data_IF_122256335510
#
_entry.id   IF_122256335510
#
_cell.length_a   1.000
_cell.length_b   1.000
_cell.length_c   1.000
_cell.angle_alpha   90.00
_cell.angle_beta   90.00
_cell.angle_gamma   90.00
#
_symmetry.space_group_name_H-M   'P 1'
#
loop_
_entity.id
_entity.type
_entity.pdbx_description
1 polymer ?
#
# COMPACT_ATOMS: atom_id res chain seq x y z
N UNK A 1 31.52 0.58 13.60
CA UNK A 1 31.75 1.08 12.22
C UNK A 1 31.20 0.29 11.13
N UNK A 2 29.88 1.08 10.89
CA UNK A 2 29.41 0.51 9.45
C UNK A 2 29.75 1.26 8.83
N UNK A 3 30.38 0.67 7.26
CA UNK A 3 30.77 1.18 6.21
C UNK A 3 29.68 1.43 5.24
N UNK A 4 29.56 3.26 5.05
CA UNK A 4 28.77 4.02 4.19
C UNK A 4 29.05 3.98 3.34
N UNK A 5 28.44 2.41 2.42
CA UNK A 5 28.80 2.48 0.74
C UNK A 5 28.19 3.67 0.24
N UNK A 6 28.82 4.36 -0.15
CA UNK A 6 28.33 5.52 -0.86
C UNK A 6 28.14 5.21 -2.15
N UNK A 7 26.52 5.40 -2.70
CA UNK A 7 26.33 4.86 -4.26
C UNK A 7 27.19 5.85 -4.94
N UNK A 8 27.78 5.66 -5.70
CA UNK A 8 29.02 6.29 -6.96
C UNK A 8 27.95 5.36 -8.21
N UNK A 9 27.05 5.35 -8.34
CA UNK A 9 26.47 5.25 -9.86
C UNK A 9 25.37 6.17 -10.02
N UNK A 10 24.99 7.15 -11.35
CA UNK A 10 24.32 8.00 -11.31
C UNK A 10 22.97 6.89 -11.70
N UNK A 11 22.58 5.70 -11.40
CA UNK A 11 21.67 4.79 -11.37
C UNK A 11 20.37 5.32 -10.78
N UNK A 12 19.49 5.59 -11.83
CA UNK A 12 17.99 5.87 -11.36
C UNK A 12 17.27 5.07 -10.14
N UNK A 13 17.00 5.26 -9.43
CA UNK A 13 15.97 4.96 -8.24
C UNK A 13 15.08 4.04 -8.41
N UNK A 14 14.79 2.67 -8.18
CA UNK A 14 13.70 2.10 -8.77
C UNK A 14 12.70 1.57 -7.40
N UNK A 15 11.16 2.27 -7.35
CA UNK A 15 10.15 1.69 -6.61
C UNK A 15 9.35 0.66 -6.82
N UNK A 16 8.96 -0.72 -6.24
CA UNK A 16 8.06 -0.90 -6.41
C UNK A 16 7.10 -1.26 -5.61
N UNK A 17 5.62 -0.40 -6.07
CA UNK A 17 4.83 -0.13 -5.06
C UNK A 17 3.13 -1.41 -5.58
N UNK A 18 3.17 -1.99 -4.24
CA UNK A 18 1.99 -3.35 -3.42
C UNK A 18 0.76 -3.02 -3.64
N UNK A 19 -0.01 -2.94 -4.72
CA UNK A 19 -1.45 -2.57 -4.37
C UNK A 19 -2.44 -3.88 -3.63
N UNK A 20 -3.40 -3.07 -3.16
CA UNK A 20 -4.26 -4.26 -2.64
C UNK A 20 -5.51 -4.67 -2.89
N UNK A 21 -5.46 -3.90 -4.33
CA UNK A 21 -6.58 -4.26 -5.39
C UNK A 21 -6.32 -3.72 -7.18
N UNK A 22 -7.28 -3.92 -7.95
CA UNK A 22 -6.79 -3.41 -9.17
C UNK A 22 -8.23 -2.75 -9.54
N UNK A 23 -8.94 -1.59 -8.31
CA UNK A 23 -9.95 -0.85 -8.93
C UNK A 23 -9.62 0.09 -9.16
N UNK A 24 -9.41 1.56 -10.20
CA UNK A 24 -9.35 2.29 -10.81
C UNK A 24 -10.36 3.53 -9.81
N UNK A 25 -11.26 3.29 -8.80
CA UNK A 25 -12.53 3.82 -8.65
C UNK A 25 -11.67 3.82 -6.86
N UNK A 26 -11.16 2.95 -6.46
CA UNK A 26 -10.48 2.94 -5.10
C UNK A 26 -9.14 3.92 -4.65
N UNK A 27 -9.86 4.70 -3.47
CA UNK A 27 -9.41 5.53 -2.91
C UNK A 27 -7.77 5.24 -3.23
N UNK A 28 -7.21 4.23 -2.56
CA UNK A 28 -5.63 3.36 -2.20
C UNK A 28 -5.38 3.55 -3.06
N UNK A 29 -5.91 2.85 -4.60
CA UNK A 29 -4.96 2.52 -5.40
C UNK A 29 -5.19 3.96 -6.54
N UNK A 30 -6.07 4.80 -6.60
CA UNK A 30 -5.88 6.24 -7.23
C UNK A 30 -4.61 7.01 -6.49
N UNK A 31 -4.70 6.89 -5.11
CA UNK A 31 -3.33 7.72 -4.29
C UNK A 31 -2.37 6.99 -4.51
N UNK A 32 -2.02 5.54 -4.66
CA UNK A 32 -0.72 4.91 -5.24
C UNK A 32 -0.44 5.50 -6.72
N UNK A 33 -1.58 5.48 -7.63
CA UNK A 33 -1.31 5.87 -8.92
C UNK A 33 -0.61 7.02 -8.91
N UNK A 34 -1.19 7.90 -8.00
CA UNK A 34 -0.63 9.47 -8.71
C UNK A 34 0.80 9.58 -7.57
N UNK A 35 0.68 8.78 -6.35
CA UNK A 35 2.35 8.59 -6.09
C UNK A 35 3.05 8.29 -7.53
N UNK A 36 3.04 6.59 -8.11
CA UNK A 36 3.65 6.45 -9.24
C UNK A 36 3.69 7.59 -10.06
N UNK A 37 3.21 8.57 -10.41
CA UNK A 37 3.04 9.37 -11.64
C UNK A 37 4.15 10.72 -10.93
N UNK A 38 3.62 11.27 -9.79
CA UNK A 38 4.58 12.00 -8.98
C UNK A 38 6.36 11.56 -8.95
N UNK A 39 6.89 10.43 -8.77
CA UNK A 39 7.99 9.25 -8.85
C UNK A 39 8.08 9.82 -9.56
N UNK A 40 7.74 8.83 -10.92
CA UNK A 40 8.23 9.09 -12.36
C UNK A 40 8.62 10.39 -12.42
N UNK A 41 8.14 11.74 -12.22
CA UNK A 41 8.07 13.15 -12.74
C UNK A 41 9.45 13.66 -12.41
N UNK A 42 10.16 13.13 -11.17
CA UNK A 42 11.23 12.94 -10.04
C UNK A 42 12.23 12.21 -10.52
N UNK A 43 12.03 11.61 -11.56
CA UNK A 43 13.22 10.98 -11.96
C UNK A 43 13.28 9.32 -11.28
N UNK A 44 12.24 9.12 -10.07
CA UNK A 44 12.33 7.59 -9.69
C UNK A 44 11.35 7.03 -10.19
N UNK A 45 12.03 5.83 -10.87
CA UNK A 45 11.30 4.54 -11.84
C UNK A 45 10.64 3.96 -10.82
N UNK A 46 8.98 3.61 -11.22
CA UNK A 46 7.78 2.84 -10.78
C UNK A 46 7.80 1.38 -11.59
N UNK A 47 7.73 0.45 -10.66
CA UNK A 47 6.65 -0.42 -11.27
C UNK A 47 5.72 -0.64 -10.42
N UNK A 48 4.58 -0.97 -10.76
CA UNK A 48 3.44 -1.59 -9.11
C UNK A 48 2.41 -2.85 -9.86
N UNK A 49 2.89 -3.28 -8.31
CA UNK A 49 2.24 -5.00 -8.35
C UNK A 49 0.75 -5.11 -8.07
N UNK A 50 -0.01 -5.64 -8.69
CA UNK A 50 -1.16 -5.54 -8.79
C UNK A 50 -1.64 -7.22 -8.34
N UNK A 51 -2.58 -7.32 -7.32
CA UNK A 51 -2.95 -8.94 -7.11
C UNK A 51 -3.39 -9.80 -7.99
N UNK A 52 -3.72 -10.60 -8.50
CA UNK A 52 -4.43 -11.33 -9.42
C UNK A 52 -5.80 -11.47 -9.10
N UNK A 53 -6.72 -11.22 -9.61
CA UNK A 53 -8.36 -10.95 -9.23
C UNK A 53 -8.34 -12.46 -8.86
N UNK A 54 -8.82 -12.45 -7.53
CA UNK A 54 -9.65 -13.09 -6.89
C UNK A 54 -11.11 -12.94 -6.27
N UNK A 55 -11.89 -13.49 -5.11
CA UNK A 55 -13.06 -13.85 -4.82
C UNK A 55 -13.36 -11.98 -4.06
N UNK A 56 -12.23 -11.54 -3.71
CA UNK A 56 -12.08 -10.40 -3.03
C UNK A 56 -11.76 -9.06 -4.04
N UNK A 57 -10.89 -10.16 -4.74
CA UNK A 57 -10.52 -8.47 -6.12
C UNK A 57 -11.43 -8.72 -7.65
N UNK A 58 -12.31 -8.31 -7.32
CA UNK A 58 -13.27 -8.15 -8.84
C UNK A 58 -12.19 -7.66 -10.53
N UNK A 59 -13.02 -7.89 -11.11
CA UNK A 59 -12.93 -7.78 -12.35
C UNK A 59 -12.30 -6.23 -12.38
N UNK A 60 -11.32 -5.34 -12.15
CA UNK A 60 -10.66 -4.64 -12.31
C UNK A 60 -10.30 -3.64 -13.14
N UNK A 61 -10.60 -2.30 -13.42
CA UNK A 61 -10.03 -1.21 -14.71
C UNK A 61 -8.93 -0.50 -13.87
N UNK A 62 -8.16 -0.82 -12.94
CA UNK A 62 -6.75 -0.58 -12.43
C UNK A 62 -5.68 0.05 -13.38
N UNK A 63 -5.83 -1.32 -14.21
CA UNK A 63 -4.96 -1.58 -15.38
C UNK A 63 -4.72 -1.23 -16.33
N UNK A 64 -6.21 -0.69 -16.87
CA UNK A 64 -6.28 0.45 -18.08
C UNK A 64 -5.53 2.04 -17.01
N UNK A 65 -5.92 2.48 -16.07
CA UNK A 65 -5.65 3.34 -15.49
C UNK A 65 -3.93 3.45 -15.66
N UNK A 66 -3.20 2.45 -15.50
CA UNK A 66 -1.31 2.18 -14.91
C UNK A 66 -1.28 2.38 -16.74
N UNK A 67 -1.86 1.81 -18.06
CA UNK A 67 -1.30 1.71 -19.02
C UNK A 67 -1.43 3.52 -19.50
N UNK A 68 -3.15 3.82 -18.95
CA UNK A 68 -2.77 5.30 -19.64
C UNK A 68 -1.96 5.83 -19.21
N UNK A 69 -1.16 5.76 -18.09
CA UNK A 69 0.00 6.42 -17.30
C UNK A 69 0.92 6.18 -17.79
N UNK A 70 1.13 4.70 -18.80
CA UNK A 70 2.92 4.30 -19.44
C UNK A 70 3.27 3.72 -17.80
N UNK A 71 2.72 3.38 -16.82
CA UNK A 71 3.11 3.34 -15.58
C UNK A 71 3.26 1.59 -16.12
N UNK A 72 4.38 0.44 -15.67
CA UNK A 72 4.73 -0.95 -15.89
C UNK A 72 4.26 -1.69 -14.22
N UNK A 73 3.50 -2.65 -15.08
CA UNK A 73 2.82 -3.22 -13.47
C UNK A 73 3.22 -4.75 -13.89
N UNK A 74 3.09 -5.74 -13.07
CA UNK A 74 3.07 -7.27 -12.96
C UNK A 74 1.34 -7.51 -12.20
N UNK A 75 0.85 -8.51 -12.49
CA UNK A 75 -0.22 -9.13 -11.44
C UNK A 75 0.52 -10.65 -11.05
N UNK A 76 0.19 -10.35 -9.62
CA UNK A 76 0.72 -11.72 -9.25
C UNK A 76 -0.40 -12.28 -8.04
N UNK A 77 -0.55 -13.50 -7.74
CA UNK A 77 -1.13 -14.10 -6.61
C UNK A 77 -1.00 -13.77 -5.49
N UNK A 78 -1.73 -13.78 -4.48
CA UNK A 78 -1.58 -12.85 -3.39
C UNK A 78 -3.42 -13.30 -2.72
N UNK A 79 -3.15 -13.42 -0.98
CA UNK A 79 -4.29 -13.31 -0.38
C UNK A 79 -3.92 -12.21 0.63
N UNK A 80 -5.22 -11.88 0.97
CA UNK A 80 -5.43 -11.05 2.29
C UNK A 80 -5.23 -11.92 3.09
N UNK A 81 -4.56 -10.73 4.69
CA UNK A 81 -4.26 -11.16 5.98
C UNK A 81 -5.50 -10.40 6.25
N UNK A 82 -6.30 -9.77 6.23
CA UNK A 82 -7.76 -9.14 6.89
C UNK A 82 -8.93 -9.92 6.17
N UNK A 83 -9.66 -10.09 7.47
CA UNK A 83 -11.06 -11.25 7.47
C UNK A 83 -11.78 -10.19 7.87
N UNK A 84 -13.03 -10.42 7.71
CA UNK A 84 -14.28 -9.64 8.54
C UNK A 84 -14.73 -9.40 9.86
N UNK A 85 -14.84 -8.80 11.28
CA UNK A 85 -14.74 -9.03 12.23
C UNK A 85 -15.23 -10.25 12.79
N UNK A 86 -16.53 -10.53 12.01
CA UNK A 86 -17.37 -11.92 12.42
C UNK A 86 -16.83 -13.00 11.56
N UNK A 87 -15.66 -13.09 10.87
CA UNK A 87 -15.30 -14.27 11.12
C UNK A 87 -14.76 -14.89 11.68
N UNK A 88 -15.12 -16.14 11.44
CA UNK A 88 -15.01 -17.43 12.68
C UNK A 88 -14.01 -17.86 13.11
N UNK A 89 -13.46 -18.05 14.13
CA UNK A 89 -12.18 -18.22 15.06
C UNK A 89 -11.82 -19.94 15.62
N UNK A 90 -12.34 -20.54 15.11
CA UNK A 90 -12.56 -21.95 14.89
C UNK A 90 -11.47 -22.72 14.70
N UNK A 91 -11.04 -24.11 14.71
CA UNK A 91 -10.00 -24.62 15.09
C UNK A 91 -9.33 -24.62 13.15
N UNK A 92 -10.55 -24.95 11.94
CA UNK A 92 -10.87 -25.04 10.57
C UNK A 92 -10.66 -23.67 10.15
N UNK A 93 -11.32 -22.57 10.44
CA UNK A 93 -10.43 -21.14 9.98
C UNK A 93 -9.12 -20.85 10.18
N UNK A 94 -8.88 -21.25 11.33
CA UNK A 94 -7.57 -21.24 11.90
C UNK A 94 -6.68 -21.96 10.59
N UNK A 95 -6.71 -23.04 10.50
CA UNK A 95 -5.96 -24.11 9.69
C UNK A 95 -6.12 -23.43 8.38
N UNK A 96 -7.45 -22.74 7.57
CA UNK A 96 -7.40 -22.22 6.66
C UNK A 96 -6.41 -21.20 6.67
N UNK A 97 -6.17 -19.86 7.69
CA UNK A 97 -5.58 -19.06 7.96
C UNK A 97 -4.40 -19.06 7.64
N UNK A 98 -3.83 -19.92 8.44
CA UNK A 98 -2.75 -20.56 8.83
C UNK A 98 -1.92 -21.01 6.68
N UNK A 99 -2.75 -21.80 5.92
CA UNK A 99 -2.47 -22.04 5.18
C UNK A 99 -2.50 -21.20 3.75
N UNK A 100 -3.08 -19.81 3.97
CA UNK A 100 -2.90 -18.63 3.46
C UNK A 100 -1.82 -17.48 3.58
N UNK A 101 -1.48 -18.08 5.43
CA UNK A 101 0.16 -17.58 5.22
C UNK A 101 1.24 -18.28 4.21
N UNK A 102 1.05 -19.15 4.24
CA UNK A 102 1.66 -20.48 3.60
C UNK A 102 1.74 -20.01 1.84
N UNK A 103 0.80 -19.70 1.49
CA UNK A 103 0.53 -19.89 0.31
C UNK A 103 1.47 -18.70 -0.22
N UNK A 104 0.53 -17.42 0.37
CA UNK A 104 1.51 -15.91 0.21
C UNK A 104 3.31 -16.13 0.50
N UNK A 105 3.54 -17.29 1.23
CA UNK A 105 5.22 -17.26 0.95
C UNK A 105 5.91 -17.54 -0.18
N UNK A 106 4.80 -18.51 -0.53
CA UNK A 106 5.35 -19.23 -2.11
C UNK A 106 4.77 -18.41 -2.92
N UNK A 107 4.27 -17.73 -3.13
CA UNK A 107 3.85 -16.27 -4.36
C UNK A 107 4.48 -15.40 -3.96
N UNK A 108 4.91 -14.53 -3.03
CA UNK A 108 6.39 -14.08 -2.46
C UNK A 108 7.60 -14.12 -3.25
N UNK A 109 7.77 -15.87 -3.17
CA UNK A 109 8.75 -15.97 -3.99
C UNK A 109 8.86 -16.02 -5.65
N UNK A 110 7.46 -15.90 -6.14
CA UNK A 110 7.55 -15.15 -7.45
C UNK A 110 7.79 -13.84 -7.68
N UNK A 111 7.14 -13.08 -6.71
CA UNK A 111 7.28 -11.76 -6.42
C UNK A 111 8.89 -11.05 -6.12
N UNK A 112 9.30 -11.66 -5.55
CA UNK A 112 11.05 -11.72 -5.27
C UNK A 112 12.03 -11.45 -6.32
N UNK A 113 11.50 -12.77 -7.77
CA UNK A 113 12.05 -13.32 -9.01
C UNK A 113 11.86 -11.67 -9.61
N UNK A 114 10.45 -11.07 -9.80
CA UNK A 114 10.27 -10.01 -10.17
C UNK A 114 11.22 -9.09 -9.59
N UNK A 115 11.28 -8.64 -8.64
CA UNK A 115 12.19 -7.22 -7.68
C UNK A 115 13.68 -7.68 -8.07
N UNK A 116 14.09 -8.84 -8.26
CA UNK A 116 15.34 -9.02 -8.68
C UNK A 116 15.35 -8.70 -9.77
N UNK A 117 14.61 -9.00 -11.13
CA UNK A 117 14.55 -8.59 -12.71
C UNK A 117 15.06 -7.29 -13.07
N UNK A 118 14.00 -6.63 -12.12
CA UNK A 118 13.53 -4.98 -12.10
C UNK A 118 14.45 -4.48 -11.84
N UNK A 119 15.68 -5.22 -10.72
CA UNK A 119 16.69 -4.44 -10.41
C UNK A 119 16.09 -3.03 -9.19
N UNK A 120 14.94 -3.28 -8.21
CA UNK A 120 13.84 -2.82 -7.54
C UNK A 120 14.94 -2.62 -6.24
N UNK A 121 14.84 -1.04 -6.20
CA UNK A 121 15.60 -0.75 -4.51
C UNK A 121 15.03 -0.58 -3.01
N UNK A 122 13.47 -0.07 -3.79
CA UNK A 122 12.55 -0.03 -2.44
C UNK A 122 11.37 -0.90 -2.52
N UNK A 123 10.62 -1.12 -2.17
CA UNK A 123 9.38 -1.89 -1.95
C UNK A 123 8.21 -0.97 -0.98
N UNK A 124 7.32 -0.58 -1.55
CA UNK A 124 5.88 0.26 -0.95
C UNK A 124 5.16 -0.62 -0.92
N UNK A 125 4.53 -1.10 0.18
CA UNK A 125 3.23 -1.52 0.47
C UNK A 125 2.42 -0.29 0.90
N UNK A 126 1.09 -0.40 -0.10
CA UNK A 126 0.76 0.65 -0.16
C UNK A 126 -0.47 0.47 0.95
N UNK A 127 -1.07 -0.95 1.42
CA UNK A 127 -2.05 -0.70 2.33
C UNK A 127 -1.75 -2.18 3.55
N UNK A 128 -2.45 -2.24 4.19
CA UNK A 128 -2.79 -3.49 5.02
C UNK A 128 -2.67 -4.56 4.57
N UNK A 129 -3.81 -4.36 3.72
CA UNK A 129 -3.69 -5.89 2.94
C UNK A 129 -2.82 -6.58 2.30
N UNK A 130 -1.58 -6.39 1.67
CA UNK A 130 -0.78 -6.56 0.88
C UNK A 130 0.72 -6.65 1.29
N UNK A 131 0.55 -7.79 2.27
CA UNK A 131 1.68 -7.98 3.27
C UNK A 131 2.91 -9.14 2.65
N UNK A 132 2.10 -9.42 1.65
CA UNK A 132 3.37 -10.48 0.69
C UNK A 132 4.10 -9.75 0.43
N UNK A 133 3.99 -8.34 0.35
CA UNK A 133 5.41 -7.80 -0.30
C UNK A 133 6.67 -7.62 0.69
N UNK A 134 6.00 -7.74 1.61
CA UNK A 134 7.45 -7.52 2.82
C UNK A 134 7.76 -8.79 2.72
N UNK A 135 7.03 -9.66 2.79
CA UNK A 135 7.76 -10.99 2.17
C UNK A 135 8.79 -11.85 1.59
N UNK A 136 8.42 -11.18 0.10
CA UNK A 136 9.11 -10.87 -0.92
C UNK A 136 10.36 -10.10 -1.27
N UNK A 137 10.03 -8.79 -0.34
CA UNK A 137 11.31 -7.53 -0.01
C UNK A 137 12.50 -8.58 0.90
N UNK A 138 11.72 -8.86 1.90
CA UNK A 138 12.84 -9.76 2.75
C UNK A 138 13.35 -11.10 2.44
N UNK A 139 13.21 -11.36 1.17
CA UNK A 139 13.69 -12.66 0.43
C UNK A 139 14.50 -12.02 0.05
N UNK A 140 14.54 -11.24 -0.87
CA UNK A 140 15.83 -10.64 -1.95
C UNK A 140 16.42 -9.41 -1.23
N UNK A 141 16.33 -9.51 0.34
CA UNK A 141 16.90 -7.99 1.00
C UNK A 141 17.01 -6.85 0.73
N UNK A 142 16.31 -6.32 0.00
CA UNK A 142 15.22 -4.98 -0.35
C UNK A 142 14.82 -4.42 0.84
N UNK A 143 14.75 -3.15 1.30
CA UNK A 143 14.05 -2.46 2.23
C UNK A 143 12.81 -2.22 1.60
N UNK A 144 11.98 -2.03 2.65
CA UNK A 144 10.63 -2.17 2.37
C UNK A 144 9.90 -1.46 3.56
N UNK A 145 8.78 0.14 3.10
CA UNK A 145 7.67 0.70 3.82
C UNK A 145 6.54 0.22 3.64
N UNK A 146 5.76 0.62 4.37
CA UNK A 146 4.65 -0.14 4.80
C UNK A 146 3.41 1.70 5.05
N UNK A 147 2.37 1.62 3.98
CA UNK A 147 1.70 2.76 4.15
C UNK A 147 0.17 2.45 4.74
N UNK A 148 0.14 2.66 5.60
CA UNK A 148 -1.02 2.33 6.30
C UNK A 148 -2.08 3.51 6.06
N UNK A 149 -3.12 3.20 5.39
CA UNK A 149 -4.16 4.12 4.97
C UNK A 149 -5.70 3.95 5.64
N UNK A 150 -5.99 2.80 6.43
CA UNK A 150 -6.88 2.06 6.56
C UNK A 150 -7.49 2.19 8.78
N UNK A 151 -8.36 2.59 8.55
CA UNK A 151 -8.81 2.26 9.60
C UNK A 151 -9.76 0.65 9.68
N UNK A 152 -9.39 -0.57 9.78
CA UNK A 152 -9.88 -2.18 9.60
C UNK A 152 -11.21 -2.44 10.42
N UNK A 153 -11.25 -1.74 11.74
CA UNK A 153 -12.29 -2.16 12.46
C UNK A 153 -13.34 -1.23 12.32
N UNK A 154 -12.79 0.20 12.44
CA UNK A 154 -13.89 1.40 12.42
C UNK A 154 -14.56 1.78 11.40
N UNK A 155 -13.64 1.79 9.85
CA UNK A 155 -14.69 2.03 8.74
C UNK A 155 -14.73 0.64 7.99
N UNK A 156 -14.31 -0.48 7.98
CA UNK A 156 -14.47 -1.50 7.18
C UNK A 156 -14.70 -2.67 7.81
N UNK A 157 -15.84 -2.61 8.98
CA UNK A 157 -15.62 -3.82 9.57
C UNK A 157 -14.72 -5.40 9.68
N UNK A 158 -13.71 -4.97 9.66
CA UNK A 158 -12.14 -6.21 9.23
C UNK A 158 -11.44 -5.73 10.39
N UNK A 159 -10.65 -6.81 10.63
CA UNK A 159 -9.49 -7.34 11.21
C UNK A 159 -8.25 -8.32 10.90
N UNK A 160 -7.18 -7.87 11.58
CA UNK A 160 -6.37 -9.34 11.06
C UNK A 160 -6.33 -10.23 11.57
N UNK A 161 -6.76 -11.31 10.84
CA UNK A 161 -6.76 -12.96 11.77
C UNK A 161 -5.91 -13.20 12.68
N UNK A 162 -4.24 -12.64 12.36
CA UNK A 162 -3.36 -12.76 13.00
C UNK A 162 -2.54 -11.50 13.72
N UNK A 163 -3.39 -10.28 14.46
CA UNK A 163 -2.35 -9.19 14.78
C UNK A 163 -1.09 -9.06 14.96
N UNK A 164 -0.94 -10.24 16.12
CA UNK A 164 0.52 -9.97 16.56
C UNK A 164 1.75 -10.39 15.33
N UNK A 165 0.90 -11.06 14.47
CA UNK A 165 2.67 -11.48 13.12
C UNK A 165 2.23 -10.69 12.56
N UNK A 166 1.16 -9.75 12.11
CA UNK A 166 1.09 -8.79 11.27
C UNK A 166 1.75 -7.89 11.88
N UNK A 167 1.66 -7.27 13.01
CA UNK A 167 2.50 -5.93 13.65
C UNK A 167 3.78 -6.65 13.78
N UNK A 168 4.48 -7.74 13.94
CA UNK A 168 5.79 -8.35 14.28
C UNK A 168 6.25 -7.83 12.87
N UNK A 169 5.40 -8.44 11.38
CA UNK A 169 6.11 -8.07 10.05
C UNK A 169 6.06 -6.29 9.63
N UNK A 170 4.96 -5.56 10.15
CA UNK A 170 5.28 -4.17 10.14
C UNK A 170 6.24 -3.12 10.67
N UNK A 171 6.35 -3.98 12.35
CA UNK A 171 7.65 -3.86 12.59
C UNK A 171 9.20 -4.01 12.38
N UNK A 172 9.34 -4.77 11.44
CA UNK A 172 10.28 -5.20 10.56
C UNK A 172 10.60 -4.05 9.07
N UNK A 173 9.68 -3.20 9.20
CA UNK A 173 9.57 -2.48 8.01
C UNK A 173 10.71 -1.11 7.99
N UNK A 174 11.34 -1.09 7.01
CA UNK A 174 12.44 0.28 7.13
C UNK A 174 11.72 1.42 7.69
N UNK A 175 10.72 1.81 7.16
CA UNK A 175 9.34 2.91 7.74
C UNK A 175 7.98 2.01 7.57
N UNK A 176 7.27 2.75 8.20
CA UNK A 176 5.65 2.43 8.55
C UNK A 176 5.28 4.02 8.32
N UNK A 177 4.45 4.61 7.05
CA UNK A 177 3.78 5.84 7.01
C UNK A 177 2.21 5.97 7.25
N UNK A 178 1.63 6.58 8.46
CA UNK A 178 0.03 7.12 8.47
C UNK A 178 -0.44 7.86 7.56
N UNK A 179 -1.35 7.98 7.23
CA UNK A 179 -2.00 8.92 6.35
C UNK A 179 -2.21 9.84 7.13
N UNK A 180 -2.57 9.51 8.23
CA UNK A 180 -3.11 10.76 9.29
C UNK A 180 -2.37 10.33 10.68
N UNK A 181 -2.60 11.72 11.16
CA UNK A 181 -2.68 11.42 13.26
C UNK A 181 -3.30 10.79 13.48
N UNK A 182 -4.71 10.40 13.43
CA UNK A 182 -5.94 9.45 14.08
C UNK A 182 -4.80 8.34 13.32
N UNK A 183 -4.76 7.69 12.44
CA UNK A 183 -4.38 6.39 12.13
C UNK A 183 -2.77 6.13 12.82
N UNK A 184 -1.70 6.80 12.81
CA UNK A 184 -0.93 7.51 13.99
C UNK A 184 -0.98 6.22 15.40
N UNK A 185 -1.87 7.51 15.92
CA UNK A 185 -2.14 7.06 17.26
C UNK A 185 -2.90 5.53 17.71
N UNK A 186 -3.77 5.20 16.48
CA UNK A 186 -4.19 3.75 16.37
C UNK A 186 -3.14 2.70 16.81
N UNK A 187 -2.35 3.10 15.20
CA UNK A 187 -1.18 1.24 15.30
C UNK A 187 -0.06 1.78 16.41
N UNK A 188 -0.04 2.69 16.24
CA UNK A 188 1.42 3.56 17.74
C UNK A 188 1.23 2.34 19.12
N UNK A 189 0.09 1.95 19.42
CA UNK A 189 0.10 1.48 20.44
C UNK A 189 0.78 -0.18 20.12
N UNK A 190 0.82 -0.67 19.15
CA UNK A 190 0.96 -2.23 18.58
C UNK A 190 2.67 -1.85 18.04
N UNK A 191 3.12 -0.72 17.49
CA UNK A 191 4.02 -0.33 16.53
C UNK A 191 5.27 0.15 17.15
N UNK A 192 6.23 -0.21 16.99
CA UNK A 192 7.18 0.57 17.72
C UNK A 192 7.79 2.05 16.92
N UNK A 193 7.40 2.90 17.44
CA UNK A 193 7.62 4.59 17.78
C UNK A 193 8.44 5.77 16.35
N UNK A 194 9.47 4.36 16.48
CA UNK A 194 11.40 5.01 15.63
C UNK A 194 11.13 4.32 14.23
N UNK A 195 9.42 3.36 13.99
CA UNK A 195 9.50 3.37 12.47
C UNK A 195 8.42 4.04 12.27
N UNK A 196 7.60 4.58 12.98
CA UNK A 196 6.11 5.20 12.21
C UNK A 196 6.39 6.78 12.20
N UNK A 197 5.70 7.40 10.72
CA UNK A 197 6.00 8.76 10.37
C UNK A 197 4.72 8.89 10.01
N UNK A 198 4.11 10.49 10.17
CA UNK A 198 2.36 11.05 9.76
C UNK A 198 2.75 11.36 8.51
N UNK A 199 3.17 10.64 7.05
CA UNK A 199 2.27 11.55 5.86
C UNK A 199 1.28 11.77 5.25
N UNK A 200 0.70 12.94 5.02
CA UNK A 200 -0.54 12.77 4.40
C UNK A 200 -0.60 12.77 2.80
N UNK A 201 -1.91 12.19 2.46
CA UNK A 201 -2.36 11.90 1.14
C UNK A 201 -2.28 13.66 0.40
N UNK A 202 -0.91 14.08 -0.92
CA UNK A 202 -1.39 15.07 -1.18
C UNK A 202 -2.28 15.07 -2.39
N UNK A 203 -2.35 16.37 -2.56
CA UNK A 203 -4.03 16.58 -3.75
C UNK A 203 -3.00 17.64 -4.90
N UNK A 204 -3.71 17.45 -6.15
CA UNK A 204 -3.31 18.37 -7.06
C UNK A 204 -4.02 19.64 -6.49
N UNK A 205 -3.35 20.63 -6.25
CA UNK A 205 -4.32 21.78 -6.28
C UNK A 205 -5.05 22.56 -7.18
N UNK A 206 -3.76 22.64 -7.93
CA UNK A 206 -4.51 23.17 -9.36
C UNK A 206 -6.03 22.65 -10.02
N UNK A 207 -5.80 21.45 -9.59
CA UNK A 207 -7.26 20.42 -10.36
C UNK A 207 -8.28 20.88 -9.52
N UNK A 208 -8.38 21.68 -8.12
CA UNK A 208 -9.33 21.94 -6.75
C UNK A 208 -9.46 23.17 -7.03
N UNK A 209 -8.15 24.19 -7.32
CA UNK A 209 -8.39 25.06 -6.52
C UNK A 209 -9.16 26.09 -7.40
N UNK A 210 -9.63 27.27 -7.35
CA UNK A 210 -10.30 28.03 -7.86
C UNK A 210 -10.74 29.00 -7.19
N UNK A 211 -9.03 30.18 -7.46
CA UNK A 211 -9.02 31.62 -6.39
C UNK A 211 -10.13 32.27 -7.33
N UNK A 212 -10.93 32.67 -7.90
CA UNK A 212 -11.80 33.69 -8.62
C UNK A 212 -13.21 33.01 -7.87
N UNK A 213 -13.45 32.07 -6.80
CA UNK A 213 -15.05 31.61 -6.39
C UNK A 213 -14.99 32.76 -5.27
N UNK A 214 -16.16 33.33 -5.20
CA UNK A 214 -16.80 34.28 -4.22
C UNK A 214 -17.92 32.64 -3.45
N UNK A 215 -17.55 32.60 -2.14
CA UNK A 215 -18.20 31.20 -1.52
C UNK A 215 -19.44 32.24 -1.18
N UNK A 216 -19.77 33.69 -1.22
CA UNK A 216 -21.12 33.89 -1.00
C UNK A 216 -21.31 35.21 -2.32
N UNK A 217 -21.48 34.86 -3.21
CA UNK A 217 -22.21 35.63 -4.09
C UNK A 217 -23.30 35.97 -4.39
N UNK A 218 -24.88 34.87 -3.71
CA UNK A 218 -25.77 35.12 -3.28
C UNK A 218 -26.09 34.96 -1.94
N UNK A 219 -26.95 35.53 -1.18
CA UNK A 219 -27.65 35.37 0.25
C UNK A 219 -27.37 33.90 0.28
N UNK A 220 -27.52 33.08 -0.18
CA UNK A 220 -27.47 31.20 0.10
C UNK A 220 -25.99 30.80 0.40
N UNK A 221 -26.16 30.39 1.80
CA UNK A 221 -24.92 29.32 1.80
C UNK A 221 -25.25 27.77 1.33
N UNK A 222 -24.76 27.79 0.23
CA UNK A 222 -24.89 25.83 0.15
C UNK A 222 -23.75 25.19 0.58
N UNK A 223 -24.16 24.38 1.22
CA UNK A 223 -23.19 23.55 1.71
C UNK A 223 -23.43 21.62 1.00
N UNK A 224 -22.26 20.98 0.80
CA UNK A 224 -22.22 20.05 0.02
C UNK A 224 -21.34 19.23 1.22
N UNK A 225 -22.03 17.74 1.37
CA UNK A 225 -21.14 16.49 2.29
C UNK A 225 -21.33 15.60 1.34
N UNK A 226 -20.05 15.37 1.25
CA UNK A 226 -19.66 13.96 0.83
C UNK A 226 -18.82 13.25 1.34
N UNK A 227 -19.52 11.93 1.83
CA UNK A 227 -19.69 10.84 2.28
C UNK A 227 -19.46 9.56 1.39
#
# INVERSE_FOLDING_TARGET
MTKNKGSQRGEIMKVALIASDNNASSGAFLSMTNLAIQLNQLHVKTIVIIPKEGPYVGPGDGVNLLRKHKIKYYVVPSISGVVSCDFPRNILATLGQIKYILRNKIYARGLAGILKKEHVDLVHINTVYSYFGAYAARKVNIPYVWHIREFLEEDQGNEFYFPKYMYKLMNRADLVIAISRSIYKKYNKSLHKNVMKVIYNGIDIDQFYKPERQIFEDSILKLCYVG
#
